data_IF_192917473210
#
_entry.id   IF_192917473210
#
_cell.length_a   1.000
_cell.length_b   1.000
_cell.length_c   1.000
_cell.angle_alpha   90.00
_cell.angle_beta   90.00
_cell.angle_gamma   90.00
#
_symmetry.space_group_name_H-M   'P 1'
#
loop_
_entity.id
_entity.type
_entity.pdbx_description
1 polymer ?
#
# COMPACT_ATOMS: atom_id res chain seq x y z
N UNK A 1 -24.84 27.08 70.34
CA UNK A 1 -23.84 26.13 70.49
C UNK A 1 -23.64 25.12 69.46
N UNK A 2 -22.02 25.01 69.35
CA UNK A 2 -21.26 23.69 68.93
C UNK A 2 -21.34 22.69 67.80
N UNK A 3 -20.43 22.54 67.00
CA UNK A 3 -19.68 21.79 65.93
C UNK A 3 -20.21 21.29 65.05
N UNK A 4 -19.72 21.18 63.77
CA UNK A 4 -19.20 20.17 62.17
C UNK A 4 -19.31 18.47 62.89
N UNK A 5 -18.83 17.92 61.88
CA UNK A 5 -19.49 17.84 59.78
C UNK A 5 -19.66 16.58 59.58
N UNK A 6 -19.48 16.49 58.48
CA UNK A 6 -19.46 14.86 57.97
C UNK A 6 -20.73 13.89 57.18
N UNK A 7 -20.81 13.63 55.80
CA UNK A 7 -20.31 13.41 54.89
C UNK A 7 -21.11 13.80 53.29
N UNK A 8 -20.42 13.69 52.42
CA UNK A 8 -20.94 13.89 51.14
C UNK A 8 -21.62 12.19 50.90
N UNK A 9 -22.02 12.22 49.98
CA UNK A 9 -22.49 11.23 49.02
C UNK A 9 -23.52 11.61 47.72
N UNK A 10 -23.06 12.31 46.31
CA UNK A 10 -23.34 12.52 45.56
C UNK A 10 -23.06 11.09 44.40
N UNK A 11 -24.51 10.49 44.11
CA UNK A 11 -24.60 9.81 43.31
C UNK A 11 -23.67 10.47 41.64
N UNK A 12 -22.23 10.05 41.33
CA UNK A 12 -21.82 9.96 39.98
C UNK A 12 -22.29 8.64 38.86
N UNK A 13 -23.37 9.14 37.90
CA UNK A 13 -23.33 8.31 37.12
C UNK A 13 -22.03 8.17 36.22
N UNK A 14 -21.51 7.00 36.39
CA UNK A 14 -20.49 6.29 35.71
C UNK A 14 -20.89 6.12 34.16
N UNK A 15 -20.90 6.79 33.12
CA UNK A 15 -21.06 6.85 31.93
C UNK A 15 -19.65 6.20 31.25
N UNK A 16 -18.70 5.00 31.39
CA UNK A 16 -17.83 4.50 30.88
C UNK A 16 -17.99 4.70 29.71
N UNK A 17 -17.35 6.18 28.62
CA UNK A 17 -16.98 6.14 27.21
C UNK A 17 -15.96 5.33 27.28
N UNK A 18 -15.70 4.07 26.54
CA UNK A 18 -14.18 3.81 26.54
C UNK A 18 -13.45 4.89 25.22
N UNK A 19 -12.88 5.43 26.17
CA UNK A 19 -11.37 6.08 25.66
C UNK A 19 -10.45 5.36 25.10
N UNK A 20 -10.60 5.16 23.61
CA UNK A 20 -9.70 4.49 22.76
C UNK A 20 -8.63 5.63 23.08
N UNK A 21 -7.49 5.13 23.57
CA UNK A 21 -6.65 6.03 23.87
C UNK A 21 -6.00 6.51 22.05
N UNK A 22 -6.42 7.92 22.25
CA UNK A 22 -5.64 7.98 20.65
C UNK A 22 -3.85 8.81 21.35
N UNK A 23 -2.95 7.93 20.82
CA UNK A 23 -1.77 8.10 21.09
C UNK A 23 -1.23 9.23 20.60
N UNK A 24 -1.81 10.35 21.31
CA UNK A 24 -0.73 11.46 20.76
C UNK A 24 1.11 11.38 20.34
N UNK A 25 1.29 10.93 19.55
CA UNK A 25 3.09 10.76 19.19
C UNK A 25 3.63 12.20 19.10
N UNK A 26 3.83 12.79 19.77
CA UNK A 26 4.89 13.99 19.52
C UNK A 26 5.94 13.39 20.46
N UNK A 27 6.81 13.43 19.29
CA UNK A 27 7.91 12.23 19.66
C UNK A 27 8.06 10.84 19.86
N UNK A 28 7.79 10.01 18.67
CA UNK A 28 8.51 8.74 18.15
C UNK A 28 9.45 9.41 17.35
N UNK A 29 10.76 8.97 17.66
CA UNK A 29 11.74 8.36 17.11
C UNK A 29 11.68 7.88 15.35
N UNK A 30 12.30 8.96 14.14
CA UNK A 30 11.46 8.72 13.08
C UNK A 30 12.01 7.01 12.61
N UNK A 31 11.16 6.07 12.41
CA UNK A 31 11.50 4.17 12.23
C UNK A 31 12.57 4.03 11.25
N UNK A 32 13.69 3.26 11.61
CA UNK A 32 14.54 2.82 11.46
C UNK A 32 14.64 2.25 10.08
N UNK A 33 15.66 2.09 9.00
CA UNK A 33 15.53 1.58 7.66
C UNK A 33 15.26 0.28 7.73
N UNK A 34 15.64 -0.61 8.93
CA UNK A 34 15.72 -2.09 8.73
C UNK A 34 14.11 -2.04 9.00
N UNK A 35 13.19 -1.24 10.49
CA UNK A 35 11.68 -1.27 10.67
C UNK A 35 11.11 -1.16 9.15
N UNK A 36 11.26 0.05 8.34
CA UNK A 36 10.84 0.03 7.31
C UNK A 36 10.40 -0.78 6.05
N UNK A 37 11.95 -1.61 6.25
CA UNK A 37 12.27 -2.47 5.25
C UNK A 37 11.46 -3.77 5.45
N UNK A 38 11.40 -4.42 6.27
CA UNK A 38 10.35 -5.37 7.38
C UNK A 38 9.18 -4.97 7.21
N UNK A 39 8.51 -3.97 7.88
CA UNK A 39 7.31 -3.40 7.42
C UNK A 39 6.57 -3.66 6.17
N UNK A 40 7.41 -3.11 4.95
CA UNK A 40 6.75 -3.13 3.80
C UNK A 40 7.26 -4.89 2.82
N UNK A 41 8.54 -4.93 3.82
CA UNK A 41 8.80 -6.55 3.08
C UNK A 41 7.35 -7.36 3.67
N UNK A 42 6.64 -7.30 4.49
CA UNK A 42 5.32 -8.10 5.06
C UNK A 42 4.46 -7.69 4.59
N UNK A 43 4.08 -6.08 3.73
CA UNK A 43 2.74 -5.75 3.65
C UNK A 43 2.19 -6.74 2.41
N UNK A 44 0.72 -6.27 2.27
CA UNK A 44 -0.49 -7.07 1.44
C UNK A 44 -0.16 -5.91 0.59
N UNK A 45 -0.56 -6.52 -1.07
CA UNK A 45 -1.13 -5.12 -1.78
C UNK A 45 -2.17 -5.66 -1.85
N UNK A 46 -3.46 -4.90 -2.21
CA UNK A 46 -4.83 -5.06 -3.00
C UNK A 46 -5.17 -4.30 -4.32
N UNK A 47 -4.91 -5.40 -5.32
CA UNK A 47 -4.88 -4.83 -6.72
C UNK A 47 -6.51 -5.06 -7.23
N UNK A 48 -7.47 -3.87 -7.46
CA UNK A 48 -8.87 -3.65 -7.84
C UNK A 48 -9.26 -3.81 -9.27
N UNK A 49 -9.94 -4.71 -10.18
CA UNK A 49 -10.04 -4.94 -10.97
C UNK A 49 -8.61 -5.04 -12.14
N UNK A 50 -7.90 -5.42 -11.68
CA UNK A 50 -6.91 -5.57 -12.54
C UNK A 50 -7.25 -6.52 -13.95
N UNK A 51 -6.54 -5.45 -15.27
CA UNK A 51 -7.07 -6.45 -16.28
C UNK A 51 -6.76 -7.56 -16.38
N UNK A 52 -7.89 -8.03 -16.73
CA UNK A 52 -7.43 -10.36 -16.80
C UNK A 52 -7.70 -10.36 -15.92
N UNK A 53 -7.56 -10.39 -14.64
CA UNK A 53 -7.56 -10.94 -13.50
C UNK A 53 -9.11 -11.19 -13.11
N UNK A 54 -9.98 -11.38 -13.45
CA UNK A 54 -11.19 -11.85 -12.99
C UNK A 54 -11.39 -13.15 -12.81
N UNK A 55 -10.35 -14.31 -13.51
CA UNK A 55 -10.63 -15.65 -12.54
C UNK A 55 -9.33 -16.02 -11.59
N UNK A 56 -8.94 -15.08 -11.31
CA UNK A 56 -7.77 -15.28 -10.07
C UNK A 56 -8.29 -14.18 -9.13
N UNK A 57 -9.02 -12.78 -9.55
CA UNK A 57 -9.70 -12.02 -8.27
C UNK A 57 -10.45 -12.63 -7.20
N UNK A 58 -10.47 -11.91 -6.31
CA UNK A 58 -11.70 -12.33 -5.31
C UNK A 58 -12.88 -12.06 -5.32
N UNK A 59 -13.89 -12.62 -5.07
CA UNK A 59 -15.54 -11.93 -5.59
C UNK A 59 -15.65 -10.40 -5.48
N UNK A 60 -14.64 -9.89 -4.56
CA UNK A 60 -15.13 -8.18 -4.30
C UNK A 60 -14.16 -7.58 -5.74
N UNK A 61 -13.81 -8.84 -6.49
CA UNK A 61 -12.53 -7.66 -7.46
C UNK A 61 -11.33 -7.28 -7.28
N UNK A 62 -10.73 -8.05 -6.29
CA UNK A 62 -9.76 -7.03 -5.47
C UNK A 62 -8.76 -8.74 -5.69
N UNK A 63 -7.56 -8.18 -6.75
CA UNK A 63 -6.51 -9.70 -6.85
C UNK A 63 -5.44 -8.86 -5.14
N UNK A 64 -5.87 -9.74 -4.57
CA UNK A 64 -4.03 -9.75 -3.18
C UNK A 64 -3.38 -10.54 -3.67
N UNK A 65 -2.04 -9.85 -3.46
CA UNK A 65 -0.72 -10.21 -3.60
C UNK A 65 -0.14 -10.04 -1.85
N UNK A 66 0.28 -10.59 -1.41
CA UNK A 66 1.30 -11.32 -0.37
C UNK A 66 2.93 -11.58 -0.52
N UNK A 67 3.01 -11.72 0.44
CA UNK A 67 5.27 -12.56 -0.03
C UNK A 67 4.95 -13.52 0.48
N UNK A 68 5.72 -13.84 -0.12
CA UNK A 68 6.24 -15.90 0.37
C UNK A 68 6.27 -15.67 1.65
N UNK A 69 5.97 -16.51 2.37
CA UNK A 69 6.54 -16.69 3.84
C UNK A 69 8.06 -18.06 3.69
N UNK A 70 8.93 -17.51 4.53
CA UNK A 70 10.42 -18.05 4.48
C UNK A 70 9.98 -20.01 4.08
N UNK A 71 10.95 -20.65 2.79
CA UNK A 71 10.64 -21.46 3.17
C UNK A 71 9.25 -22.41 2.36
N UNK A 72 8.55 -21.78 2.29
CA UNK A 72 7.06 -21.68 0.72
C UNK A 72 7.76 -21.54 -0.09
N UNK A 73 7.06 -23.00 -1.19
CA UNK A 73 7.38 -23.03 -2.34
C UNK A 73 6.25 -21.81 -3.38
N UNK A 74 6.64 -21.24 -4.07
CA UNK A 74 5.96 -20.31 -4.92
C UNK A 74 4.59 -21.17 -5.47
N UNK A 75 3.79 -20.52 -6.07
CA UNK A 75 2.29 -21.25 -6.14
C UNK A 75 2.33 -21.56 -8.00
N UNK A 76 2.31 -22.92 -7.98
CA UNK A 76 2.01 -23.69 -9.49
C UNK A 76 1.43 -23.42 -10.53
N UNK A 77 1.51 -23.16 -11.69
CA UNK A 77 0.64 -23.02 -12.80
C UNK A 77 -0.50 -22.10 -12.63
N UNK A 78 0.09 -20.94 -11.69
CA UNK A 78 -1.08 -19.76 -11.62
C UNK A 78 -0.85 -19.17 -13.14
N UNK A 79 -2.10 -18.93 -13.70
CA UNK A 79 -2.14 -17.98 -14.99
C UNK A 79 -2.44 -16.54 -14.32
N UNK A 80 -0.87 -16.06 -14.50
CA UNK A 80 -0.99 -14.15 -14.55
C UNK A 80 -2.08 -13.81 -15.57
N UNK A 81 -2.25 -12.69 -14.85
CA UNK A 81 -2.96 -11.22 -16.07
C UNK A 81 -1.68 -11.20 -16.91
N UNK A 82 -2.33 -10.74 -18.49
CA UNK A 82 -1.17 -10.46 -19.20
C UNK A 82 -0.58 -8.99 -19.04
N UNK A 83 -1.23 -8.57 -18.62
CA UNK A 83 -1.02 -6.69 -17.69
C UNK A 83 0.37 -6.98 -16.44
N UNK A 84 0.30 -7.93 -15.89
CA UNK A 84 1.14 -8.30 -14.36
C UNK A 84 2.38 -9.06 -15.06
N UNK A 85 1.89 -9.76 -16.16
CA UNK A 85 3.17 -11.01 -16.70
C UNK A 85 4.09 -10.37 -17.79
N UNK A 86 3.58 -8.95 -18.37
CA UNK A 86 4.28 -8.63 -19.39
C UNK A 86 4.32 -6.91 -19.41
N UNK A 87 4.49 -6.99 -18.01
CA UNK A 87 5.01 -5.76 -18.10
C UNK A 87 5.49 -5.24 -16.72
N UNK A 88 6.25 -3.94 -16.72
CA UNK A 88 7.17 -3.58 -15.42
C UNK A 88 5.83 -2.66 -14.72
N UNK A 89 5.18 -3.46 -13.52
CA UNK A 89 3.97 -2.56 -12.70
C UNK A 89 5.30 -2.20 -11.53
N UNK A 90 4.08 -0.89 -11.13
CA UNK A 90 4.73 0.12 -9.57
C UNK A 90 3.32 0.29 -9.30
N UNK A 91 3.67 0.31 -7.27
CA UNK A 91 2.31 0.60 -7.20
C UNK A 91 3.16 2.26 -6.29
N UNK A 92 2.27 2.67 -6.51
CA UNK A 92 2.39 4.38 -5.92
C UNK A 92 1.47 4.79 -4.97
N UNK A 93 1.21 5.10 -3.52
CA UNK A 93 0.50 5.91 -2.67
C UNK A 93 0.26 7.36 -2.61
N UNK A 94 -0.01 7.63 -2.55
CA UNK A 94 -0.52 9.04 -2.20
C UNK A 94 -0.37 9.40 -0.35
N UNK A 95 -0.15 8.38 0.00
CA UNK A 95 -0.58 8.07 1.33
C UNK A 95 0.52 7.93 2.32
N UNK A 96 1.00 8.67 3.18
CA UNK A 96 2.09 8.44 4.31
C UNK A 96 3.51 9.29 4.22
N UNK A 97 3.67 10.27 4.09
CA UNK A 97 5.17 10.84 3.89
C UNK A 97 5.86 10.18 5.14
N UNK A 98 7.34 8.80 4.71
CA UNK A 98 7.72 8.10 5.32
C UNK A 98 7.44 7.38 6.28
N UNK A 99 5.89 6.99 6.20
CA UNK A 99 4.91 6.42 7.10
C UNK A 99 4.31 6.32 8.43
N UNK A 100 4.42 8.18 7.85
CA UNK A 100 3.34 8.79 8.67
C UNK A 100 1.65 9.17 8.59
N UNK A 101 0.65 8.66 9.54
CA UNK A 101 -0.67 8.28 9.12
C UNK A 101 -1.21 10.06 8.85
N UNK A 102 -1.59 10.09 7.79
CA UNK A 102 -2.21 11.11 7.58
C UNK A 102 -3.76 11.28 7.57
N UNK A 103 -4.65 12.66 7.67
CA UNK A 103 -5.87 12.89 7.86
C UNK A 103 -6.64 11.95 6.46
N UNK A 104 -7.28 11.10 6.92
CA UNK A 104 -8.07 10.61 5.26
C UNK A 104 -8.61 11.97 4.35
N UNK A 105 -9.04 13.28 4.55
CA UNK A 105 -9.15 14.05 3.59
C UNK A 105 -8.34 14.39 2.90
N UNK A 106 -7.27 14.60 3.38
CA UNK A 106 -5.99 15.18 3.08
C UNK A 106 -5.26 14.18 1.83
N UNK A 107 -5.93 12.63 1.97
CA UNK A 107 -5.17 11.77 1.55
C UNK A 107 -6.12 11.52 0.17
N UNK A 108 -7.55 11.59 0.19
CA UNK A 108 -8.25 11.58 -0.46
C UNK A 108 -7.69 12.76 -1.63
N UNK A 109 -7.61 13.88 -1.23
CA UNK A 109 -7.07 15.14 -2.00
C UNK A 109 -6.16 14.36 -3.00
N UNK A 110 -4.94 14.19 -2.43
CA UNK A 110 -3.70 13.55 -2.06
C UNK A 110 -3.34 12.64 -3.60
N UNK A 111 -4.59 11.35 -3.47
CA UNK A 111 -4.81 10.47 -4.03
C UNK A 111 -5.35 10.82 -5.32
N UNK A 112 -6.18 12.40 -5.59
CA UNK A 112 -6.95 12.56 -6.78
C UNK A 112 -5.95 13.43 -7.42
N UNK A 113 -4.58 13.79 -6.46
CA UNK A 113 -3.69 14.85 -7.29
C UNK A 113 -2.92 13.64 -7.98
N UNK A 114 -2.50 12.24 -7.22
CA UNK A 114 -1.68 11.55 -8.29
C UNK A 114 -2.19 11.17 -9.25
N UNK A 115 -3.37 10.75 -9.01
CA UNK A 115 -4.45 10.15 -10.35
C UNK A 115 -4.22 10.97 -11.59
N UNK A 116 -4.14 12.55 -11.45
CA UNK A 116 -3.79 13.28 -12.23
C UNK A 116 -2.65 13.52 -13.32
N UNK A 117 -1.59 13.52 -11.96
CA UNK A 117 -0.33 13.23 -12.50
C UNK A 117 -0.09 11.80 -13.53
N UNK A 118 -0.58 10.36 -12.82
CA UNK A 118 0.02 9.51 -13.33
C UNK A 118 -0.91 9.51 -14.87
N UNK A 119 -1.92 10.07 -15.52
CA UNK A 119 -2.49 10.30 -16.78
C UNK A 119 -1.84 11.26 -17.33
N UNK A 120 -0.33 12.17 -17.41
CA UNK A 120 0.47 12.93 -17.00
C UNK A 120 2.27 11.67 -17.50
N UNK A 121 2.04 11.24 -17.12
CA UNK A 121 3.42 10.24 -17.40
C UNK A 121 3.72 9.97 -18.34
N UNK A 122 4.98 9.93 -18.44
CA UNK A 122 5.76 9.75 -19.62
C UNK A 122 6.82 8.67 -19.36
N UNK A 123 7.30 7.15 -20.09
CA UNK A 123 6.63 7.11 -21.13
C UNK A 123 4.86 7.04 -21.15
N UNK A 124 4.05 6.87 -22.03
CA UNK A 124 2.57 6.97 -21.60
C UNK A 124 2.41 5.04 -20.77
N UNK A 125 1.70 5.28 -19.30
CA UNK A 125 1.23 3.93 -19.17
C UNK A 125 0.18 3.15 -20.05
N UNK A 126 0.48 1.92 -20.27
CA UNK A 126 -0.17 0.77 -20.81
C UNK A 126 -1.49 0.56 -20.30
N UNK A 127 -1.61 0.64 -18.63
CA UNK A 127 -2.78 0.41 -17.94
C UNK A 127 -2.26 1.13 -16.61
N UNK A 128 -3.31 1.46 -15.95
CA UNK A 128 -3.23 1.93 -14.66
C UNK A 128 -4.76 1.20 -14.45
N UNK A 129 -4.28 1.18 -12.49
CA UNK A 129 -5.80 0.38 -11.55
C UNK A 129 -5.43 1.02 -9.83
N UNK A 130 -6.69 1.03 -9.69
CA UNK A 130 -6.77 1.60 -8.57
C UNK A 130 -5.63 0.00 -7.09
N UNK A 131 -5.13 0.56 -6.20
CA UNK A 131 -4.56 -0.34 -5.38
C UNK A 131 -4.42 -0.13 -4.05
N UNK A 132 -3.93 -0.73 -3.42
CA UNK A 132 -3.56 -0.31 -1.57
C UNK A 132 -2.66 -1.52 -1.01
N UNK A 133 -1.88 -0.70 -0.28
CA UNK A 133 -1.32 -1.43 0.71
C UNK A 133 -1.61 -1.24 1.68
N UNK A 134 -1.53 -2.75 2.27
CA UNK A 134 -2.52 -2.65 3.86
C UNK A 134 -1.48 -4.10 4.35
N UNK A 135 -1.65 -3.64 6.17
CA UNK A 135 -1.27 -4.92 7.30
C UNK A 135 -2.72 -5.08 8.20
N UNK A 136 -3.30 -6.59 7.86
CA UNK A 136 -4.09 -6.55 9.18
C UNK A 136 -3.69 -6.50 10.52
N UNK A 137 -2.49 -7.39 10.53
CA UNK A 137 -1.97 -7.72 11.65
C UNK A 137 -1.57 -6.35 12.52
N UNK A 138 -1.40 -4.62 11.59
CA UNK A 138 -0.41 -3.23 12.51
C UNK A 138 -2.08 -2.11 11.96
N UNK A 139 -3.02 -2.89 11.20
CA UNK A 139 -4.15 -2.19 11.32
C UNK A 139 -4.49 -1.15 10.37
N UNK A 140 -3.28 -1.05 9.69
CA UNK A 140 -3.14 0.11 8.49
C UNK A 140 -3.86 -0.19 6.59
N UNK A 141 -3.95 0.94 5.91
CA UNK A 141 -3.97 0.82 5.17
C UNK A 141 -3.87 2.06 3.94
N UNK A 142 -3.24 1.48 3.16
CA UNK A 142 -3.05 2.93 2.36
C UNK A 142 -3.19 2.81 0.42
N UNK A 143 -4.02 3.32 0.46
CA UNK A 143 -4.79 3.66 -0.64
C UNK A 143 -3.73 3.84 -1.84
N UNK A 144 -3.77 3.88 -3.21
CA UNK A 144 -2.57 4.19 -4.15
C UNK A 144 -3.81 3.69 -5.76
N UNK A 145 -2.35 3.55 -6.42
CA UNK A 145 -2.67 3.03 -7.61
C UNK A 145 -1.31 2.09 -8.16
N UNK A 146 -1.78 1.39 -9.01
CA UNK A 146 -0.55 0.07 -9.78
C UNK A 146 -0.47 1.14 -11.15
N UNK A 147 0.79 1.44 -12.03
CA UNK A 147 0.48 1.75 -13.24
C UNK A 147 1.72 0.69 -14.10
N UNK A 148 1.13 0.41 -15.37
CA UNK A 148 2.01 -0.95 -16.25
C UNK A 148 2.83 -0.11 -17.01
N UNK A 149 3.68 -0.50 -17.54
CA UNK A 149 4.15 0.22 -18.64
C UNK A 149 5.12 -1.17 -19.48
N UNK A 150 5.62 -1.07 -20.30
CA UNK A 150 6.27 -2.09 -21.72
C UNK A 150 7.42 -2.27 -21.17
N UNK A 151 7.76 -3.74 -20.93
CA UNK A 151 8.83 -4.29 -20.04
C UNK A 151 10.68 -3.65 -20.65
N UNK A 152 10.44 -3.28 -21.86
CA UNK A 152 11.13 -2.62 -22.64
C UNK A 152 11.55 -0.63 -22.15
N UNK A 153 10.52 -0.35 -21.92
CA UNK A 153 10.71 0.99 -21.07
C UNK A 153 10.92 0.90 -19.75
N UNK A 154 10.92 -0.28 -18.90
CA UNK A 154 11.15 -0.02 -17.47
C UNK A 154 12.43 0.55 -16.92
N UNK A 155 13.08 0.69 -17.83
CA UNK A 155 13.69 2.18 -16.82
C UNK A 155 13.72 3.08 -16.52
N UNK A 156 12.95 3.78 -17.74
CA UNK A 156 12.54 4.87 -18.25
C UNK A 156 11.49 5.52 -17.24
N UNK A 157 10.46 4.32 -17.06
CA UNK A 157 9.47 4.38 -16.77
C UNK A 157 9.80 4.56 -14.99
N UNK A 158 10.68 3.62 -14.79
CA UNK A 158 11.27 3.54 -13.18
C UNK A 158 11.89 5.11 -12.58
N UNK A 159 12.66 5.84 -13.59
CA UNK A 159 13.26 6.89 -13.19
C UNK A 159 11.85 7.84 -13.24
N UNK A 160 10.67 8.00 -13.53
CA UNK A 160 9.56 8.84 -14.11
C UNK A 160 8.82 8.48 -12.63
N UNK A 161 8.55 7.38 -12.60
CA UNK A 161 7.71 6.88 -11.60
C UNK A 161 8.16 7.00 -10.17
N UNK A 162 9.68 7.28 -9.84
CA UNK A 162 10.73 7.47 -8.86
C UNK A 162 10.22 9.29 -8.34
N UNK A 163 10.38 9.81 -9.44
CA UNK A 163 10.00 11.17 -9.67
C UNK A 163 8.87 11.60 -8.63
N UNK A 164 7.57 10.92 -9.36
CA UNK A 164 6.63 10.96 -8.89
C UNK A 164 6.24 10.59 -7.45
N UNK A 165 7.00 9.66 -6.89
CA UNK A 165 6.81 9.06 -5.74
C UNK A 165 7.78 9.88 -4.64
N UNK A 166 8.79 10.57 -5.16
CA UNK A 166 9.39 11.69 -3.97
C UNK A 166 8.37 12.90 -3.81
N UNK A 167 7.65 13.21 -4.76
CA UNK A 167 7.14 14.34 -5.04
C UNK A 167 5.57 14.42 -4.09
N UNK A 168 5.16 12.78 -4.02
CA UNK A 168 4.36 12.55 -2.91
C UNK A 168 5.15 12.00 -1.91
N UNK A 169 6.40 12.29 -1.73
CA UNK A 169 6.53 11.52 -0.14
C UNK A 169 7.14 10.66 0.56
N UNK A 170 7.16 10.08 -0.92
CA UNK A 170 7.49 8.79 -0.65
C UNK A 170 7.97 7.80 -0.08
N UNK A 171 8.67 7.15 1.09
CA UNK A 171 9.73 6.93 1.03
C UNK A 171 10.40 5.62 -0.04
N UNK A 172 9.33 4.50 -0.38
CA UNK A 172 9.81 3.38 -1.10
C UNK A 172 8.12 3.09 -1.83
N UNK A 173 8.52 2.53 -2.98
CA UNK A 173 7.41 2.12 -4.24
C UNK A 173 7.99 0.67 -4.28
N UNK A 174 6.78 0.08 -4.78
CA UNK A 174 6.62 -1.28 -5.39
C UNK A 174 7.05 -1.36 -6.32
N UNK A 175 7.74 -2.29 -6.96
CA UNK A 175 7.68 -2.98 -8.28
C UNK A 175 7.66 -4.58 -8.51
N UNK A 176 6.34 -4.61 -9.35
CA UNK A 176 6.73 -5.89 -9.75
C UNK A 176 6.52 -6.56 -10.82
N UNK A 177 7.28 -7.84 -11.15
CA UNK A 177 8.10 -8.52 -12.02
C UNK A 177 7.58 -9.48 -12.24
N UNK A 178 7.35 -10.68 -13.60
CA UNK A 178 7.26 -12.00 -13.55
C UNK A 178 7.84 -12.57 -14.46
N UNK A 179 8.45 -13.84 -13.52
CA UNK A 179 9.94 -14.22 -14.17
C UNK A 179 9.41 -16.03 -13.84
N UNK A 180 9.58 -16.89 -15.48
CA UNK A 180 9.73 -18.10 -14.99
C UNK A 180 8.42 -18.51 -14.16
N UNK A 181 6.86 -18.43 -14.42
CA UNK A 181 5.75 -18.72 -13.81
C UNK A 181 5.46 -17.89 -12.57
N UNK A 182 6.45 -17.49 -11.87
CA UNK A 182 6.00 -16.70 -10.73
C UNK A 182 6.15 -15.23 -10.64
N UNK A 183 5.37 -14.44 -10.10
CA UNK A 183 5.09 -12.63 -9.96
C UNK A 183 6.12 -12.37 -8.10
N UNK A 184 7.13 -11.52 -8.77
CA UNK A 184 7.65 -11.29 -7.72
C UNK A 184 7.77 -10.17 -7.33
N UNK A 185 8.12 -9.11 -6.24
CA UNK A 185 7.75 -7.70 -5.59
C UNK A 185 9.26 -7.76 -4.99
N UNK A 186 10.02 -6.50 -5.61
CA UNK A 186 10.99 -5.45 -5.44
C UNK A 186 10.67 -4.19 -4.27
N UNK A 187 11.17 -3.76 -3.14
CA UNK A 187 11.07 -3.15 -2.78
C UNK A 187 12.18 -1.49 -3.15
N UNK A 188 11.58 -0.60 -3.90
CA UNK A 188 12.33 0.49 -4.34
C UNK A 188 12.25 1.44 -3.34
N UNK A 189 13.46 2.10 -2.93
CA UNK A 189 13.80 3.27 -2.06
C UNK A 189 13.84 4.60 -2.82
N UNK A 190 12.85 5.37 -2.80
CA UNK A 190 12.86 6.58 -3.28
C UNK A 190 14.33 7.41 -3.16
N UNK A 191 15.07 7.39 -2.13
CA UNK A 191 16.04 7.78 -2.15
C UNK A 191 17.25 7.36 -2.76
N UNK A 192 18.13 7.78 -3.51
CA UNK A 192 19.31 7.42 -4.50
C UNK A 192 20.30 5.84 -3.93
N UNK A 193 20.75 7.07 -2.34
CA UNK A 193 21.72 6.57 -1.57
C UNK A 193 21.30 5.17 -1.30
N UNK A 194 20.21 5.29 -0.50
CA UNK A 194 19.66 3.72 -0.05
C UNK A 194 19.37 2.87 -1.19
N UNK A 195 19.24 3.09 -2.90
CA UNK A 195 19.01 2.20 -3.74
C UNK A 195 20.41 1.51 -4.10
N UNK A 196 21.60 2.03 -3.81
CA UNK A 196 22.67 1.97 -4.36
C UNK A 196 23.60 1.03 -2.88
N UNK A 197 22.65 0.86 -1.96
CA UNK A 197 22.86 0.41 -0.82
C UNK A 197 21.89 -0.79 -1.10
N UNK A 198 20.86 -1.23 -1.55
CA UNK A 198 20.06 -1.79 -1.75
C UNK A 198 20.16 -2.95 -2.72
N UNK A 199 21.20 -2.35 -3.73
CA UNK A 199 21.36 -2.99 -4.80
C UNK A 199 22.50 -4.37 -4.70
N UNK A 200 23.31 -3.91 -3.38
CA UNK A 200 24.36 -5.16 -3.01
C UNK A 200 23.49 -6.24 -2.29
N UNK A 201 22.17 -5.77 -2.46
CA UNK A 201 21.21 -6.83 -1.27
C UNK A 201 20.80 -8.47 -2.02
N UNK A 202 21.19 -9.60 -1.53
CA UNK A 202 21.15 -11.08 -2.67
C UNK A 202 19.39 -11.00 -2.69
N UNK A 203 18.77 -10.66 -1.62
CA UNK A 203 16.92 -10.83 -1.35
C UNK A 203 16.32 -9.99 -1.44
N UNK A 204 16.28 -9.26 -2.97
CA UNK A 204 15.94 -7.94 -3.83
C UNK A 204 14.49 -8.13 -3.87
N UNK A 205 14.16 -9.26 -4.19
CA UNK A 205 12.52 -10.05 -4.51
C UNK A 205 12.03 -10.71 -4.45
N UNK A 206 11.19 -10.66 -3.43
CA UNK A 206 10.14 -11.64 -3.00
C UNK A 206 8.93 -12.56 -4.03
N UNK A 207 8.93 -13.49 -4.02
CA UNK A 207 7.91 -14.15 -4.45
C UNK A 207 6.40 -13.65 -4.09
N UNK A 208 5.56 -13.87 -4.85
CA UNK A 208 4.17 -13.63 -4.27
C UNK A 208 3.62 -14.78 -4.36
N UNK A 209 2.23 -14.80 -3.47
CA UNK A 209 1.32 -15.84 -3.28
C UNK A 209 -0.15 -14.79 -3.21
N UNK A 210 -1.18 -15.47 -3.19
CA UNK A 210 -2.52 -14.97 -3.17
C UNK A 210 -3.12 -15.46 -2.05
N UNK A 211 -3.11 -14.55 -1.37
CA UNK A 211 -3.60 -14.58 0.54
C UNK A 211 -5.36 -14.77 0.12
N UNK A 212 -6.14 -14.92 1.38
CA UNK A 212 -7.86 -14.79 1.33
C UNK A 212 -7.77 -13.80 1.03
N UNK A 213 -9.12 -13.31 1.24
CA UNK A 213 -10.00 -11.77 1.39
C UNK A 213 -9.72 -11.34 2.78
N UNK A 214 -9.91 -10.25 2.91
CA UNK A 214 -9.48 -9.43 4.29
C UNK A 214 -10.57 -8.43 4.37
N UNK A 215 -11.29 -8.14 5.59
CA UNK A 215 -12.41 -7.22 5.50
C UNK A 215 -11.79 -5.71 5.58
N UNK A 216 -10.39 -5.27 5.76
CA UNK A 216 -9.81 -3.99 5.43
C UNK A 216 -9.85 -3.57 4.40
N UNK A 217 -9.52 -4.60 2.86
CA UNK A 217 -10.11 -4.18 1.80
C UNK A 217 -11.54 -4.22 1.27
N UNK A 218 -12.54 -4.28 2.35
CA UNK A 218 -13.91 -4.39 1.79
C UNK A 218 -14.09 -2.58 0.57
N UNK A 219 -14.28 -2.90 -0.69
CA UNK A 219 -14.76 -1.75 -0.96
C UNK A 219 -15.66 -1.04 -1.32
N UNK A 220 -16.85 -1.76 -0.58
CA UNK A 220 -17.99 -1.26 -0.22
C UNK A 220 -18.76 -0.17 0.87
N UNK A 221 -17.67 -0.33 1.61
CA UNK A 221 -17.88 1.05 2.85
C UNK A 221 -18.00 2.23 2.39
N UNK A 222 -18.84 3.19 2.55
CA UNK A 222 -19.18 4.53 2.41
C UNK A 222 -18.25 5.52 2.11
N UNK A 223 -17.54 5.64 0.75
CA UNK A 223 -16.89 6.40 0.64
C UNK A 223 -15.45 5.68 -0.68
N UNK A 224 -16.16 4.66 -1.39
CA UNK A 224 -15.39 4.09 -2.78
C UNK A 224 -15.85 4.57 -3.84
N UNK A 225 -15.14 5.22 -4.43
CA UNK A 225 -14.30 5.53 -6.12
C UNK A 225 -15.81 5.74 -6.89
N UNK A 226 -16.14 6.41 -7.77
CA UNK A 226 -16.71 7.14 -8.42
C UNK A 226 -15.77 6.26 -9.53
N UNK A 227 -16.04 5.03 -10.42
CA UNK A 227 -14.99 3.88 -10.75
C UNK A 227 -15.36 4.26 -12.52
N UNK A 228 -14.59 5.50 -12.71
CA UNK A 228 -13.90 5.85 -14.04
C UNK A 228 -13.24 4.88 -14.68
N UNK A 229 -13.53 3.73 -15.34
CA UNK A 229 -12.59 2.48 -16.04
C UNK A 229 -12.74 3.55 -16.69
N UNK A 230 -11.51 4.12 -16.94
CA UNK A 230 -10.39 4.96 -18.16
C UNK A 230 -9.84 4.03 -18.93
N UNK A 231 -10.40 3.13 -20.09
CA UNK A 231 -10.06 2.75 -20.96
C UNK A 231 -9.02 3.78 -21.82
N UNK A 232 -8.05 3.98 -21.69
CA UNK A 232 -7.05 4.12 -23.05
C UNK A 232 -6.80 3.50 -24.27
#
# INVERSE_FOLDING_TARGET
>A
MLRRPVVRAALAVLGGSSTAAVRSSLHAAAPSDESLSALWGAAIDGMIAVPGAERIAAPNGVLYLAPLPPGAAPPEGVEWPKVLAKSAVFALTAHNPMGEAAPAAVNREANRKLQADIASLRPVPRAWWHSFGFSAEEGWREDGFCVAFATDERRFARAQVLKLARAYRQAAIYQFSYKDGVLLREVVWCDPTKQEQAAEAPERMAPLRMPPQSELADVGGAGFIDLQLVKV
#
